data_IF_294520122226
#
_entry.id   IF_294520122226
#
_cell.length_a   1.000
_cell.length_b   1.000
_cell.length_c   1.000
_cell.angle_alpha   90.00
_cell.angle_beta   90.00
_cell.angle_gamma   90.00
#
_symmetry.space_group_name_H-M   'P 1'
#
loop_
_entity.id
_entity.type
_entity.pdbx_description
1 polymer ?
#
# COMPACT_ATOMS: atom_id res chain seq x y z
N UNK A 1 -13.88 -16.35 18.77
CA UNK A 1 -12.39 -16.72 18.61
C UNK A 1 -12.18 -17.33 17.30
N UNK A 2 -11.41 -17.38 16.50
CA UNK A 2 -11.03 -18.52 14.92
C UNK A 2 -10.65 -19.47 16.07
N UNK A 3 -11.19 -21.35 15.47
CA UNK A 3 -10.83 -22.24 15.86
C UNK A 3 -9.96 -22.84 14.84
N UNK A 4 -8.36 -22.36 15.33
CA UNK A 4 -7.53 -23.04 14.57
C UNK A 4 -6.72 -24.10 15.08
N UNK A 5 -6.43 -25.13 14.71
CA UNK A 5 -5.49 -26.12 15.25
C UNK A 5 -4.35 -26.03 14.71
N UNK A 6 -3.49 -25.57 15.35
CA UNK A 6 -1.72 -25.19 15.42
C UNK A 6 -1.13 -27.17 15.24
N UNK A 7 -1.57 -27.87 15.30
CA UNK A 7 -0.94 -29.00 15.05
C UNK A 7 -1.43 -29.57 14.28
N UNK A 8 -2.08 -29.25 12.99
CA UNK A 8 -2.21 -29.75 11.43
C UNK A 8 -2.08 -28.42 10.78
N UNK A 9 -1.06 -29.06 10.18
CA UNK A 9 -0.23 -27.86 8.71
C UNK A 9 -0.29 -29.42 7.53
N UNK A 10 -1.61 -28.74 6.75
CA UNK A 10 -1.96 -29.43 5.69
C UNK A 10 -0.40 -29.64 4.28
N UNK A 11 0.23 -28.59 4.38
CA UNK A 11 0.70 -28.33 3.47
C UNK A 11 2.52 -29.02 4.00
N UNK A 12 3.18 -29.70 2.99
CA UNK A 12 4.67 -29.92 3.19
C UNK A 12 5.88 -28.90 3.40
N UNK A 13 5.98 -28.27 4.47
CA UNK A 13 6.26 -26.71 4.61
C UNK A 13 7.48 -27.13 5.74
N UNK A 14 8.32 -26.53 5.66
CA UNK A 14 9.94 -26.38 6.84
C UNK A 14 9.70 -25.33 7.74
N UNK A 15 8.60 -24.54 7.69
CA UNK A 15 8.27 -23.54 8.51
C UNK A 15 7.60 -24.27 9.82
N UNK A 16 7.47 -23.73 11.15
CA UNK A 16 6.77 -23.88 12.40
C UNK A 16 6.02 -22.65 12.55
N UNK A 17 4.92 -23.13 13.28
CA UNK A 17 3.65 -21.95 13.81
C UNK A 17 5.18 -20.82 14.77
N UNK A 18 4.77 -20.28 14.78
CA UNK A 18 5.69 -19.42 15.66
C UNK A 18 4.26 -18.88 16.82
N UNK A 19 4.73 -18.27 17.89
CA UNK A 19 3.80 -17.91 19.50
C UNK A 19 4.58 -17.00 19.76
N UNK A 20 4.12 -16.09 19.76
CA UNK A 20 4.85 -14.89 20.53
C UNK A 20 3.97 -14.30 22.18
N UNK A 21 4.36 -14.00 23.03
CA UNK A 21 4.05 -13.09 24.05
C UNK A 21 3.73 -12.18 24.34
N UNK A 22 4.85 -11.63 23.75
CA UNK A 22 4.64 -9.75 23.56
C UNK A 22 4.30 -8.89 22.46
N UNK A 23 3.57 -9.32 21.78
CA UNK A 23 3.49 -9.22 20.40
C UNK A 23 4.09 -9.98 19.14
N UNK A 24 4.09 -9.05 18.00
CA UNK A 24 4.28 -10.15 16.45
C UNK A 24 4.35 -9.12 15.28
N UNK A 25 5.32 -9.32 14.66
CA UNK A 25 5.62 -8.43 13.71
C UNK A 25 5.17 -9.14 12.33
N UNK A 26 4.60 -9.21 11.14
CA UNK A 26 4.55 -9.81 10.38
C UNK A 26 4.65 -8.85 8.81
N UNK A 27 5.43 -9.20 8.03
CA UNK A 27 5.73 -8.59 6.65
C UNK A 27 6.78 -9.38 5.73
N UNK A 28 7.12 -9.22 4.51
CA UNK A 28 7.43 -9.39 3.76
C UNK A 28 9.14 -9.44 3.82
N UNK A 29 9.44 -8.67 4.43
CA UNK A 29 11.23 -8.09 4.78
C UNK A 29 11.62 -8.68 5.84
N UNK A 30 12.62 -9.36 6.65
CA UNK A 30 12.92 -9.57 8.03
C UNK A 30 13.33 -8.63 8.70
N UNK A 31 14.17 -7.23 7.57
CA UNK A 31 14.44 -6.03 8.45
C UNK A 31 13.31 -5.88 8.95
N UNK A 32 12.49 -5.13 7.64
CA UNK A 32 11.75 -4.37 8.46
C UNK A 32 10.57 -5.06 9.48
N UNK A 33 10.84 -6.36 9.65
CA UNK A 33 9.98 -6.82 10.70
C UNK A 33 10.68 -6.96 11.97
N UNK A 34 11.85 -6.92 12.21
CA UNK A 34 12.80 -6.32 13.06
C UNK A 34 12.81 -5.27 13.48
N UNK A 35 12.69 -4.28 12.65
CA UNK A 35 12.14 -2.56 12.92
C UNK A 35 10.80 -2.33 13.65
N UNK A 36 9.83 -3.10 14.00
CA UNK A 36 8.46 -3.14 14.48
C UNK A 36 8.83 -3.80 15.70
N UNK A 37 9.70 -4.99 15.62
CA UNK A 37 9.92 -5.94 16.68
C UNK A 37 11.17 -5.09 17.93
N UNK A 38 12.27 -4.18 17.81
CA UNK A 38 12.63 -3.28 18.13
C UNK A 38 11.73 -2.26 18.99
N UNK A 39 11.04 -1.91 18.11
CA UNK A 39 9.93 -0.44 18.69
C UNK A 39 8.81 -1.49 19.66
N UNK A 40 8.59 -2.36 19.93
CA UNK A 40 7.50 -3.14 20.58
C UNK A 40 8.45 -3.70 21.96
N UNK A 41 9.44 -3.72 21.54
CA UNK A 41 10.96 -4.02 22.33
C UNK A 41 11.30 -2.83 23.43
N UNK A 42 11.03 -1.55 23.00
CA UNK A 42 11.51 -0.44 23.25
C UNK A 42 10.04 0.18 24.49
N UNK A 43 9.02 -1.06 24.09
CA UNK A 43 7.41 -0.24 25.00
C UNK A 43 6.54 0.17 23.84
N UNK A 44 6.67 0.47 22.98
CA UNK A 44 5.68 0.56 21.90
C UNK A 44 4.76 -0.24 21.88
N UNK A 45 3.71 0.16 21.38
CA UNK A 45 2.39 -0.82 20.73
C UNK A 45 2.53 -1.49 19.81
N UNK A 46 1.02 -1.62 18.72
CA UNK A 46 0.72 -2.55 17.66
C UNK A 46 1.12 -1.26 16.65
N UNK A 47 0.45 -0.10 16.64
CA UNK A 47 0.81 0.99 15.56
C UNK A 47 1.91 1.47 15.90
N UNK A 48 2.75 1.75 16.72
CA UNK A 48 3.88 2.08 16.76
C UNK A 48 4.97 1.20 15.83
N UNK A 49 4.66 -0.06 16.20
CA UNK A 49 5.61 -1.19 15.48
C UNK A 49 4.98 -1.41 13.91
N UNK A 50 3.82 -1.01 13.38
CA UNK A 50 3.64 -1.26 12.21
C UNK A 50 3.40 0.27 11.52
N UNK A 51 4.10 1.18 11.99
CA UNK A 51 4.45 2.29 11.56
C UNK A 51 6.25 2.24 10.86
N UNK A 52 6.89 1.63 12.70
CA UNK A 52 8.03 1.38 12.02
C UNK A 52 8.88 0.29 11.38
N UNK A 53 7.59 -0.82 11.06
CA UNK A 53 7.73 -1.59 9.77
C UNK A 53 7.52 -1.18 8.61
N UNK A 54 6.28 -0.10 8.32
CA UNK A 54 6.24 0.79 6.99
C UNK A 54 7.17 1.62 6.61
N UNK A 55 7.65 2.12 7.82
CA UNK A 55 8.68 3.35 7.50
C UNK A 55 10.30 2.40 6.97
N UNK A 56 10.41 0.88 7.77
CA UNK A 56 12.00 0.29 7.12
C UNK A 56 11.64 -0.42 5.76
N UNK A 57 10.10 -0.57 5.39
CA UNK A 57 9.65 -1.25 3.88
C UNK A 57 10.14 -0.37 3.11
N UNK A 58 10.07 1.15 2.99
CA UNK A 58 10.69 2.27 1.81
C UNK A 58 11.91 2.39 2.08
N UNK A 59 13.09 1.41 2.65
CA UNK A 59 14.09 1.65 2.46
C UNK A 59 14.44 0.41 2.35
N UNK A 60 14.05 -0.80 2.42
CA UNK A 60 14.53 -1.98 2.48
C UNK A 60 13.80 -2.95 1.33
N UNK A 61 12.48 -2.23 0.84
CA UNK A 61 11.55 -3.02 -0.18
C UNK A 61 11.03 -1.86 -1.17
N UNK A 62 12.19 -0.99 -1.52
CA UNK A 62 11.78 0.62 -2.53
C UNK A 62 11.54 -0.02 -3.90
N UNK A 63 11.47 -1.28 -4.15
CA UNK A 63 10.49 -1.95 -5.54
C UNK A 63 9.09 -1.63 -5.19
N UNK A 64 8.76 -2.15 -4.10
CA UNK A 64 7.38 -2.37 -3.98
C UNK A 64 6.46 -1.16 -3.52
N UNK A 65 7.44 -0.07 -2.69
CA UNK A 65 6.64 1.05 -1.79
C UNK A 65 7.88 2.00 -1.87
N UNK A 66 7.01 3.05 -0.98
CA UNK A 66 7.98 4.53 -0.97
C UNK A 66 7.16 5.70 -0.15
N UNK A 67 8.02 6.53 0.49
CA UNK A 67 7.66 7.75 1.14
C UNK A 67 6.46 8.42 0.63
N UNK A 68 6.60 8.72 -0.64
CA UNK A 68 6.10 9.25 -1.81
C UNK A 68 4.33 8.21 -2.43
N UNK A 69 3.87 7.13 -1.56
CA UNK A 69 2.87 6.30 -1.95
C UNK A 69 1.71 7.19 -1.39
N UNK A 70 0.51 6.04 -1.29
CA UNK A 70 -0.43 5.77 -0.28
C UNK A 70 -0.44 4.94 0.35
N UNK A 71 -1.46 4.65 1.69
CA UNK A 71 -1.37 3.74 2.63
C UNK A 71 -2.78 3.94 3.26
N UNK A 72 -3.22 2.79 3.78
CA UNK A 72 -4.35 2.44 4.42
C UNK A 72 -4.38 1.52 5.48
N UNK A 73 -5.33 1.86 6.18
CA UNK A 73 -5.11 0.79 7.60
C UNK A 73 -6.54 0.60 8.35
N UNK A 74 -6.95 -0.40 8.60
CA UNK A 74 -7.62 -1.40 9.57
C UNK A 74 -6.93 -1.65 10.58
N UNK A 75 -7.93 -0.74 12.30
CA UNK A 75 -7.41 -1.72 13.58
C UNK A 75 -7.77 -2.11 14.43
N UNK A 76 -7.40 -2.84 15.12
CA UNK A 76 -8.97 -2.80 16.39
C UNK A 76 -7.65 -1.88 17.72
N UNK A 77 -9.05 -1.45 18.26
CA UNK A 77 -7.65 -0.65 19.44
C UNK A 77 -8.91 -1.21 20.23
N UNK A 78 -8.62 -1.41 21.85
CA UNK A 78 -9.55 -1.28 22.82
C UNK A 78 -11.32 -2.52 22.52
N UNK A 79 -11.06 -3.16 21.66
CA UNK A 79 -12.08 -3.48 20.87
C UNK A 79 -13.05 -3.22 19.92
N UNK A 80 -12.38 -1.86 19.41
CA UNK A 80 -12.84 -1.01 18.50
C UNK A 80 -12.27 -1.00 17.04
N UNK A 81 -13.29 -1.37 16.15
CA UNK A 81 -12.98 -1.04 15.17
C UNK A 81 -12.82 0.39 14.16
N UNK A 82 -11.28 0.46 14.06
CA UNK A 82 -11.18 2.23 13.22
C UNK A 82 -10.64 1.13 11.65
N UNK A 83 -10.80 2.45 10.76
CA UNK A 83 -9.94 2.45 9.17
C UNK A 83 -9.48 4.17 8.80
N UNK A 84 -8.17 3.95 8.69
CA UNK A 84 -7.90 5.13 7.87
C UNK A 84 -7.69 4.71 6.39
N UNK A 85 -8.17 5.96 5.62
CA UNK A 85 -7.65 5.95 4.57
C UNK A 85 -6.72 7.36 4.17
N UNK A 86 -5.40 7.01 3.54
CA UNK A 86 -4.64 8.00 3.02
C UNK A 86 -3.90 7.57 1.76
N UNK A 87 -5.03 7.57 0.64
CA UNK A 87 -4.82 7.69 -0.41
C UNK A 87 -4.64 8.61 -1.60
N UNK A 88 -4.59 9.95 -0.91
CA UNK A 88 -4.41 11.08 -1.14
C UNK A 88 -5.38 12.11 -2.39
N UNK A 89 -5.99 12.73 -2.87
CA UNK A 89 -6.78 12.77 -4.27
C UNK A 89 -5.07 13.19 -5.52
N UNK A 90 -6.09 13.64 -6.10
CA UNK A 90 -5.08 13.77 -7.76
C UNK A 90 -4.76 15.48 -7.32
N UNK A 91 -4.13 15.96 -8.05
CA UNK A 91 -3.87 17.42 -8.04
C UNK A 91 -4.63 18.44 -8.63
N UNK A 92 -5.27 19.63 -8.33
CA UNK A 92 -6.26 20.34 -8.47
C UNK A 92 -5.91 20.60 -10.19
N UNK A 93 -4.64 21.19 -10.76
CA UNK A 93 -4.18 21.39 -11.82
C UNK A 93 -4.68 20.59 -12.96
N UNK A 94 -5.05 19.14 -12.13
CA UNK A 94 -5.23 17.68 -13.29
C UNK A 94 -6.36 17.78 -13.93
N UNK A 95 -6.91 17.84 -15.17
CA UNK A 95 -8.03 18.11 -15.62
C UNK A 95 -7.95 17.00 -16.89
N UNK A 96 -9.20 16.40 -17.12
CA UNK A 96 -9.15 15.41 -18.23
C UNK A 96 -8.51 15.26 -19.16
N UNK A 97 -9.47 16.66 -19.71
CA UNK A 97 -9.71 17.52 -20.90
C UNK A 97 -8.18 17.77 -21.45
N UNK A 98 -7.12 18.39 -20.62
CA UNK A 98 -6.23 18.59 -20.72
C UNK A 98 -5.45 17.38 -21.16
N UNK A 99 -5.34 16.21 -20.64
CA UNK A 99 -4.83 14.61 -20.95
C UNK A 99 -5.57 14.61 -22.23
N UNK A 100 -6.95 14.88 -22.85
CA UNK A 100 -7.07 14.34 -23.92
C UNK A 100 -6.90 15.70 -25.40
N UNK A 101 -6.50 17.09 -24.51
CA UNK A 101 -5.66 17.52 -25.43
C UNK A 101 -4.24 17.57 -26.03
N UNK A 102 -3.98 16.70 -25.26
CA UNK A 102 -2.49 16.12 -25.58
C UNK A 102 -2.67 15.09 -25.99
N UNK A 103 -3.53 14.25 -26.64
CA UNK A 103 -4.03 13.20 -27.40
C UNK A 103 -3.78 11.78 -26.64
N UNK A 104 -3.55 11.78 -25.33
CA UNK A 104 -3.83 10.52 -24.20
C UNK A 104 -4.85 10.37 -23.87
N UNK A 105 -5.51 9.01 -24.58
CA UNK A 105 -6.80 8.36 -24.53
C UNK A 105 -6.38 7.39 -23.10
N UNK A 106 -5.27 7.32 -21.96
CA UNK A 106 -5.60 6.57 -21.18
C UNK A 106 -4.43 7.59 -20.12
N UNK A 107 -4.12 7.28 -18.76
CA UNK A 107 -3.15 7.82 -17.88
C UNK A 107 -1.71 7.25 -18.40
N UNK A 108 -1.09 7.75 -18.25
CA UNK A 108 0.57 7.00 -18.41
C UNK A 108 0.55 6.63 -17.58
N UNK A 109 1.99 5.35 -17.44
CA UNK A 109 2.19 4.61 -16.35
C UNK A 109 3.23 5.40 -15.85
N UNK A 110 4.27 6.05 -16.13
CA UNK A 110 5.52 6.40 -15.64
C UNK A 110 5.31 8.33 -15.96
N UNK A 111 6.38 8.88 -15.29
CA UNK A 111 6.17 10.28 -15.43
C UNK A 111 5.51 11.14 -14.50
N UNK A 112 5.28 12.41 -14.53
CA UNK A 112 4.47 13.43 -13.55
C UNK A 112 3.16 13.51 -13.71
N UNK A 113 2.46 12.80 -14.41
CA UNK A 113 0.90 13.20 -15.00
C UNK A 113 0.38 11.91 -13.94
N UNK A 114 0.70 10.72 -13.74
CA UNK A 114 -0.15 9.78 -12.97
C UNK A 114 -0.31 10.24 -11.45
N UNK A 115 0.80 10.94 -10.87
CA UNK A 115 1.78 11.32 -9.68
C UNK A 115 -0.04 11.97 -8.67
N UNK A 116 -0.38 11.31 -7.98
CA UNK A 116 -1.73 11.74 -6.74
C UNK A 116 -0.60 12.74 -5.36
N UNK A 117 -1.24 12.83 -4.70
CA UNK A 117 -0.78 13.42 -3.51
C UNK A 117 -0.31 12.24 -2.93
N UNK A 118 1.09 12.46 -1.96
CA UNK A 118 1.68 11.44 -1.28
C UNK A 118 0.36 11.00 0.20
N UNK A 119 0.10 10.04 0.31
CA UNK A 119 -0.79 9.54 1.53
C UNK A 119 0.21 9.19 3.04
N UNK A 120 1.35 8.60 2.90
CA UNK A 120 1.88 7.56 3.66
C UNK A 120 2.76 8.02 4.54
N UNK A 121 3.42 9.36 4.78
CA UNK A 121 3.47 10.13 5.79
C UNK A 121 2.55 10.93 6.57
N UNK A 122 0.85 11.52 5.77
CA UNK A 122 0.53 11.53 6.41
C UNK A 122 -0.41 10.42 7.72
N UNK A 123 -0.29 9.17 7.06
CA UNK A 123 -1.08 7.92 7.59
C UNK A 123 -0.48 7.89 8.81
N UNK A 124 1.19 7.72 8.56
CA UNK A 124 2.40 7.27 9.96
C UNK A 124 1.75 8.36 10.96
N UNK A 125 2.33 9.79 10.48
CA UNK A 125 1.44 11.05 11.56
C UNK A 125 0.22 10.87 12.56
N UNK A 126 -0.92 10.43 11.65
CA UNK A 126 -2.13 10.50 12.08
C UNK A 126 -2.39 9.09 13.35
N UNK A 127 -2.12 8.06 12.49
CA UNK A 127 -1.87 6.74 13.47
C UNK A 127 -0.97 6.83 14.96
N UNK A 128 0.30 7.57 15.02
CA UNK A 128 1.43 7.95 15.86
C UNK A 128 0.13 8.60 17.08
N UNK A 129 -0.17 9.74 16.02
CA UNK A 129 -1.07 11.00 17.23
C UNK A 129 -1.90 10.12 17.83
N UNK A 130 -2.97 9.77 16.99
CA UNK A 130 -4.20 9.04 17.74
C UNK A 130 -4.08 7.77 18.61
N UNK A 131 -3.11 7.15 18.01
CA UNK A 131 -2.92 5.70 19.46
C UNK A 131 -1.92 5.22 19.52
N UNK A 132 -0.45 6.12 18.96
CA UNK A 132 1.16 5.99 19.22
C UNK A 132 1.23 5.97 20.65
N UNK A 133 2.22 5.54 21.23
CA UNK A 133 2.95 5.36 22.73
C UNK A 133 4.40 6.15 22.84
N UNK A 134 4.96 5.78 21.38
CA UNK A 134 6.18 6.39 21.37
C UNK A 134 6.62 7.75 20.67
N UNK A 135 7.10 8.73 20.80
CA UNK A 135 7.52 9.46 19.63
C UNK A 135 7.61 9.38 18.26
N UNK A 136 7.23 10.04 17.21
CA UNK A 136 7.38 9.10 16.00
C UNK A 136 8.68 9.57 15.41
N UNK A 137 9.47 9.79 15.65
CA UNK A 137 10.73 10.17 15.83
C UNK A 137 11.60 9.06 16.20
N UNK A 138 11.13 8.27 17.28
CA UNK A 138 11.65 7.29 17.80
C UNK A 138 11.35 5.88 17.04
N UNK A 139 10.10 6.00 16.65
CA UNK A 139 9.09 5.14 15.95
C UNK A 139 10.17 4.70 14.46
N UNK A 140 10.17 5.96 14.04
CA UNK A 140 11.07 6.04 12.79
C UNK A 140 12.68 5.60 12.76
N UNK A 141 12.94 5.64 13.91
CA UNK A 141 14.53 5.41 13.67
C UNK A 141 15.49 4.19 13.23
N UNK A 142 14.88 3.20 13.43
CA UNK A 142 15.09 1.88 12.76
C UNK A 142 15.24 2.06 11.40
N UNK A 143 14.68 2.40 10.82
CA UNK A 143 14.73 2.75 9.00
C UNK A 143 15.60 3.90 9.01
N UNK A 144 15.44 4.96 9.94
CA UNK A 144 16.70 5.77 9.45
C UNK A 144 18.29 5.50 9.40
N UNK A 145 17.97 4.28 10.42
CA UNK A 145 19.60 3.62 10.61
C UNK A 145 19.76 2.65 9.62
N UNK A 146 18.67 2.17 9.18
CA UNK A 146 18.61 1.10 8.08
C UNK A 146 19.49 1.80 6.85
N UNK A 147 18.64 3.26 6.22
CA UNK A 147 18.58 4.00 5.41
C UNK A 147 20.58 4.57 5.29
N UNK A 148 21.11 4.72 6.28
CA UNK A 148 22.10 5.56 6.71
C UNK A 148 23.45 4.22 6.75
N UNK A 149 23.10 3.79 7.45
CA UNK A 149 24.33 2.53 7.80
C UNK A 149 24.19 1.60 6.25
N UNK A 150 23.03 1.03 5.84
CA UNK A 150 23.01 0.34 4.61
C UNK A 150 22.52 -0.76 4.99
N UNK A 151 21.73 -1.94 4.22
CA UNK A 151 21.67 -3.39 4.20
C UNK A 151 21.95 -4.18 3.16
N UNK A 152 21.95 -5.38 3.46
CA UNK A 152 22.46 -6.25 2.47
C UNK A 152 21.41 -6.41 1.49
N UNK A 153 20.60 -5.95 -0.09
CA UNK A 153 19.81 -6.29 -0.82
C UNK A 153 19.64 -7.69 -0.59
N UNK A 154 18.16 -8.59 -1.17
CA UNK A 154 17.61 -9.44 -0.58
C UNK A 154 17.81 -10.21 -2.56
N UNK A 155 17.48 -11.20 -2.50
CA UNK A 155 17.40 -12.17 -4.43
C UNK A 155 15.95 -10.88 -4.84
N UNK A 156 14.74 -11.57 -4.56
CA UNK A 156 14.10 -11.03 -5.31
C UNK A 156 13.85 -9.01 -5.50
N UNK A 157 14.22 -8.40 -4.47
CA UNK A 157 14.60 -6.66 -4.47
C UNK A 157 15.75 -6.23 -5.39
N UNK A 158 16.70 -7.38 -5.80
CA UNK A 158 17.62 -7.40 -6.72
C UNK A 158 17.39 -7.55 -8.39
N UNK A 159 15.89 -8.67 -8.26
CA UNK A 159 15.70 -8.92 -9.39
C UNK A 159 14.86 -7.45 -10.07
N UNK A 160 14.11 -7.41 -8.90
CA UNK A 160 12.74 -5.62 -9.35
C UNK A 160 13.40 -4.85 -9.33
N UNK A 161 15.15 -4.33 -8.80
CA UNK A 161 15.71 -3.24 -9.50
C UNK A 161 16.19 -3.48 -10.34
N UNK A 162 16.99 -4.39 -11.00
CA UNK A 162 17.04 -4.29 -12.00
C UNK A 162 15.97 -4.10 -13.41
N UNK A 163 14.94 -5.04 -13.06
CA UNK A 163 13.54 -4.80 -14.19
C UNK A 163 13.35 -3.15 -14.09
N UNK A 164 12.88 -2.63 -13.20
CA UNK A 164 12.89 -0.97 -12.82
C UNK A 164 13.72 -0.22 -13.96
N UNK A 165 15.19 -0.51 -13.48
CA UNK A 165 16.70 0.07 -14.55
C UNK A 165 16.07 -0.02 -16.02
N UNK A 166 15.95 -0.90 -16.28
CA UNK A 166 15.43 -1.21 -17.52
C UNK A 166 14.01 -0.71 -18.18
N UNK A 167 13.07 -0.69 -17.44
CA UNK A 167 11.76 0.14 -17.85
C UNK A 167 12.26 1.65 -17.80
N UNK A 168 12.90 2.46 -16.99
CA UNK A 168 12.97 3.43 -16.53
C UNK A 168 14.23 4.36 -17.88
N UNK A 169 15.35 3.52 -18.13
CA UNK A 169 15.94 3.30 -19.44
C UNK A 169 15.60 3.57 -20.42
N UNK A 170 14.59 3.28 -20.67
CA UNK A 170 13.58 3.47 -21.58
C UNK A 170 13.02 4.65 -22.14
N UNK A 171 12.63 5.51 -21.07
CA UNK A 171 12.18 6.54 -20.90
C UNK A 171 12.85 7.96 -21.06
N UNK A 172 12.26 8.85 -22.31
CA UNK A 172 13.22 10.05 -22.69
C UNK A 172 13.13 11.33 -21.82
N UNK A 173 12.31 11.20 -20.80
CA UNK A 173 12.02 12.58 -20.04
C UNK A 173 13.90 12.46 -19.42
N UNK A 174 14.15 13.75 -19.13
CA UNK A 174 15.13 14.41 -18.39
C UNK A 174 15.26 13.85 -16.44
N UNK A 175 14.02 14.13 -16.52
CA UNK A 175 13.55 13.96 -14.93
C UNK A 175 13.75 12.03 -14.38
N UNK A 176 13.76 11.33 -15.39
CA UNK A 176 14.03 9.56 -14.65
C UNK A 176 15.55 9.61 -14.38
N UNK A 177 16.58 10.77 -14.38
CA UNK A 177 17.80 10.82 -14.58
C UNK A 177 17.93 10.68 -12.36
N UNK A 178 16.97 11.31 -12.21
CA UNK A 178 17.08 11.19 -10.62
C UNK A 178 16.78 9.92 -9.82
N UNK A 179 16.41 8.58 -10.38
CA UNK A 179 16.18 8.07 -9.81
C UNK A 179 17.26 7.11 -10.05
N UNK A 180 17.91 7.23 -11.17
CA UNK A 180 19.22 6.33 -11.52
C UNK A 180 20.37 6.77 -10.65
N UNK A 181 20.31 8.71 -9.98
CA UNK A 181 20.84 9.23 -8.83
C UNK A 181 20.82 8.02 -7.86
N UNK A 182 19.63 8.58 -7.40
CA UNK A 182 19.46 7.96 -6.35
C UNK A 182 19.36 5.88 -5.72
N UNK A 183 19.17 5.36 -6.47
CA UNK A 183 18.81 4.35 -6.64
C UNK A 183 20.12 3.30 -7.54
N UNK A 184 20.81 4.30 -7.99
CA UNK A 184 21.77 3.36 -8.81
C UNK A 184 23.54 3.56 -8.25
N UNK A 185 24.23 2.71 -8.04
CA UNK A 185 25.78 2.78 -8.51
C UNK A 185 26.89 2.99 -9.37
N UNK A 186 26.93 4.20 -10.04
CA UNK A 186 27.54 4.76 -11.07
C UNK A 186 26.43 4.05 -12.71
N UNK A 187 25.36 4.79 -12.27
CA UNK A 187 24.77 3.86 -13.41
C UNK A 187 24.47 2.09 -13.48
N UNK A 188 24.70 1.33 -11.91
CA UNK A 188 24.53 0.41 -12.23
C UNK A 188 23.38 0.16 -10.94
N UNK A 189 22.71 -0.95 -10.89
CA UNK A 189 21.70 -1.69 -10.08
C UNK A 189 22.70 -2.47 -8.84
N UNK A 190 22.12 -2.63 -7.41
CA UNK A 190 23.05 -3.15 -6.82
C UNK A 190 22.36 -4.48 -7.00
N UNK A 191 23.70 -5.23 -6.82
CA UNK A 191 23.80 -6.96 -7.05
C UNK A 191 23.36 -7.52 -5.70
N UNK A 192 22.54 -8.96 -5.58
CA UNK A 192 22.52 -9.26 -4.45
C UNK A 192 23.72 -9.87 -3.15
N UNK A 193 22.96 -9.22 -2.38
CA UNK A 193 24.06 -9.38 -1.17
C UNK A 193 25.14 -7.84 -0.92
N UNK A 194 24.90 -7.36 -2.15
CA UNK A 194 25.57 -5.47 -2.19
C UNK A 194 24.82 -4.47 -1.00
N UNK A 195 25.65 -4.06 -0.57
CA UNK A 195 25.43 -2.79 1.15
C UNK A 195 24.71 -1.89 0.43
N UNK A 196 23.58 -1.48 0.16
CA UNK A 196 22.90 -0.49 -0.11
C UNK A 196 22.57 0.87 0.36
N UNK A 197 23.47 2.15 0.69
CA UNK A 197 22.53 3.22 1.78
C UNK A 197 21.72 4.04 1.13
N UNK A 198 20.87 4.84 1.69
CA UNK A 198 19.82 5.75 1.14
C UNK A 198 20.55 7.10 1.86
N UNK A 199 20.83 8.13 1.96
CA UNK A 199 21.46 8.71 2.86
C UNK A 199 19.96 9.73 2.83
N UNK A 200 19.89 10.35 1.54
CA UNK A 200 18.83 11.33 1.73
C UNK A 200 17.56 10.82 1.95
N UNK A 201 17.33 9.68 1.71
CA UNK A 201 16.00 9.07 2.37
C UNK A 201 15.61 8.83 4.29
N UNK A 202 17.38 8.64 4.50
CA UNK A 202 17.35 8.55 6.12
C UNK A 202 17.12 10.27 6.32
N UNK A 203 17.30 11.12 5.62
CA UNK A 203 17.05 12.47 6.32
C UNK A 203 15.95 13.06 6.09
N UNK A 204 15.01 12.53 5.22
CA UNK A 204 14.01 12.66 4.77
C UNK A 204 12.88 11.83 6.05
N UNK A 205 13.36 10.55 5.97
CA UNK A 205 12.67 10.27 6.99
C UNK A 205 12.83 10.53 8.55
N UNK A 206 13.64 11.19 8.72
CA UNK A 206 13.72 12.06 10.00
C UNK A 206 13.39 13.13 10.16
N UNK A 207 13.31 13.84 8.70
CA UNK A 207 12.56 15.27 8.82
C UNK A 207 10.82 14.85 9.02
N UNK A 208 10.59 13.99 8.38
CA UNK A 208 8.85 12.82 8.62
C UNK A 208 8.78 12.77 10.44
N UNK A 209 9.39 12.11 11.25
CA UNK A 209 9.65 11.84 12.24
C UNK A 209 9.38 12.65 13.12
N UNK A 210 10.62 13.97 13.15
CA UNK A 210 10.92 14.89 13.96
C UNK A 210 9.25 16.44 13.89
N UNK A 211 9.01 15.82 12.51
CA UNK A 211 7.82 16.58 12.70
C UNK A 211 6.45 16.84 12.72
N UNK A 212 6.38 15.42 12.74
CA UNK A 212 5.12 14.35 12.57
C UNK A 212 4.44 14.82 10.98
N UNK A 213 5.16 14.84 9.80
CA UNK A 213 5.35 15.03 8.88
C UNK A 213 4.54 16.46 8.12
N UNK A 214 4.68 17.28 9.10
CA UNK A 214 4.65 18.61 8.52
C UNK A 214 5.77 19.50 7.50
N UNK A 215 7.09 18.87 7.67
CA UNK A 215 8.37 19.25 6.60
C UNK A 215 7.68 18.75 5.42
N UNK A 216 6.73 17.38 5.22
CA UNK A 216 6.75 17.20 3.75
C UNK A 216 5.27 17.42 4.01
N UNK A 217 4.35 18.26 4.13
CA UNK A 217 3.32 18.80 3.46
C UNK A 217 3.03 20.35 3.70
N UNK A 218 4.29 20.64 4.55
CA UNK A 218 4.18 22.38 4.74
C UNK A 218 5.71 22.64 4.85
N UNK A 219 6.25 22.22 4.38
CA UNK A 219 7.86 22.77 4.94
C UNK A 219 8.64 22.46 3.82
N UNK A 220 10.03 22.06 3.80
CA UNK A 220 11.13 22.23 3.53
C UNK A 220 10.98 21.23 2.08
N UNK A 221 10.03 19.73 2.17
CA UNK A 221 10.01 18.78 1.50
C UNK A 221 8.79 19.07 0.78
N UNK A 222 7.98 19.52 1.11
CA UNK A 222 6.71 20.20 0.25
C UNK A 222 7.28 21.13 -1.01
N UNK A 223 8.45 22.18 -0.47
CA UNK A 223 9.03 23.01 -1.60
C UNK A 223 9.79 22.32 -2.33
N UNK A 224 10.34 21.20 -2.21
CA UNK A 224 10.98 20.31 -3.36
C UNK A 224 10.18 19.53 -4.16
N UNK A 225 9.39 19.01 -3.47
CA UNK A 225 8.22 18.44 -4.25
C UNK A 225 7.55 19.25 -5.41
N UNK A 226 7.12 20.63 -4.94
CA UNK A 226 6.57 21.69 -5.79
C UNK A 226 7.53 21.91 -7.04
N UNK A 227 8.47 22.52 -6.47
CA UNK A 227 9.39 23.14 -7.25
C UNK A 227 10.22 22.02 -8.45
N UNK A 228 10.03 20.32 -8.32
CA UNK A 228 10.60 19.45 -9.14
C UNK A 228 9.33 19.11 -10.06
N UNK A 229 8.50 19.24 -9.76
CA UNK A 229 7.03 18.98 -10.41
C UNK A 229 6.58 20.70 -11.29
N UNK A 230 6.89 21.63 -10.88
CA UNK A 230 6.92 23.00 -11.90
C UNK A 230 8.41 22.69 -12.83
N UNK A 231 9.17 22.25 -12.49
CA UNK A 231 10.61 22.36 -13.63
C UNK A 231 10.08 21.33 -14.77
N UNK A 232 9.50 20.21 -14.51
CA UNK A 232 9.01 19.25 -15.46
C UNK A 232 7.45 18.89 -15.82
N UNK A 233 6.88 20.18 -15.78
CA UNK A 233 5.26 20.22 -16.09
C UNK A 233 4.67 19.34 -15.50
N UNK A 234 4.64 19.11 -13.92
CA UNK A 234 4.29 18.27 -13.32
C UNK A 234 3.09 18.89 -12.91
N UNK A 235 1.79 18.19 -12.58
CA UNK A 235 0.53 18.91 -12.10
C UNK A 235 0.75 19.10 -10.50
N UNK A 236 1.35 18.62 -9.47
CA UNK A 236 1.31 18.52 -7.99
C UNK A 236 1.80 20.08 -7.45
N UNK A 237 1.03 20.60 -6.91
CA UNK A 237 1.78 21.71 -6.43
C UNK A 237 1.50 21.84 -4.93
N UNK A 238 2.00 22.72 -3.88
CA UNK A 238 2.68 22.83 -3.10
C UNK A 238 0.77 22.84 -1.62
N UNK A 239 0.11 23.46 -2.74
CA UNK A 239 -1.13 23.99 -2.31
C UNK A 239 -2.07 22.38 -1.87
N UNK A 240 -1.95 21.70 -3.05
CA UNK A 240 -2.18 20.23 -2.86
C UNK A 240 -1.47 19.43 -1.67
N UNK A 241 -0.76 19.59 -1.09
CA UNK A 241 -0.02 19.11 -0.42
C UNK A 241 -0.32 19.63 1.10
N UNK A 242 -0.49 20.95 1.26
CA UNK A 242 -0.86 21.66 2.54
C UNK A 242 -2.16 20.99 2.50
N UNK A 243 -2.91 21.30 1.97
CA UNK A 243 -4.74 20.81 2.26
C UNK A 243 -5.41 19.63 2.44
N UNK A 244 -4.32 18.57 2.16
CA UNK A 244 -4.43 16.90 1.90
C UNK A 244 -4.25 16.57 3.48
N UNK A 245 -5.82 15.92 4.22
CA UNK A 245 -6.11 15.23 5.29
C UNK A 245 -5.81 13.83 5.15
N UNK A 246 -5.04 13.07 5.60
CA UNK A 246 -5.66 11.69 5.54
C UNK A 246 -7.35 11.47 6.58
N UNK A 247 -8.30 10.34 6.10
CA UNK A 247 -9.39 10.11 6.33
C UNK A 247 -9.94 9.12 7.42
N UNK A 248 -10.13 9.69 8.37
CA UNK A 248 -10.51 8.40 9.55
C UNK A 248 -12.04 7.95 9.06
N UNK A 249 -12.26 6.62 8.78
CA UNK A 249 -13.39 6.27 8.09
C UNK A 249 -14.01 4.92 8.39
N UNK A 250 -15.34 5.08 9.10
CA UNK A 250 -15.85 3.38 9.31
C UNK A 250 -16.04 2.64 8.84
N UNK A 251 -15.11 1.56 9.07
CA UNK A 251 -14.88 0.16 7.93
C UNK A 251 -16.07 -0.25 7.87
N UNK A 252 -16.47 -0.94 6.28
CA UNK A 252 -17.39 -1.49 6.18
C UNK A 252 -17.14 -3.33 5.98
N UNK A 253 -18.58 -3.85 5.85
CA UNK A 253 -17.82 -5.39 6.25
C UNK A 253 -19.19 -6.20 6.02
N UNK A 254 -19.31 -7.67 5.93
CA UNK A 254 -20.09 -8.47 5.81
C UNK A 254 -19.84 -9.62 6.31
N UNK A 255 -20.73 -10.52 6.30
CA UNK A 255 -20.50 -11.75 7.12
C UNK A 255 -20.14 -12.76 6.01
N UNK A 256 -19.26 -13.28 6.72
CA UNK A 256 -19.08 -14.97 6.06
C UNK A 256 -18.76 -16.24 6.68
N UNK A 257 -19.79 -17.30 7.00
CA UNK A 257 -19.20 -18.31 7.33
C UNK A 257 -19.17 -17.77 9.21
N UNK A 258 -19.99 -17.09 9.49
CA UNK A 258 -20.38 -16.72 10.84
C UNK A 258 -19.09 -15.91 11.81
N UNK A 259 -18.12 -15.26 10.67
CA UNK A 259 -17.12 -14.00 10.67
C UNK A 259 -17.70 -12.80 9.67
N UNK A 260 -17.29 -11.71 10.99
CA UNK A 260 -17.44 -10.45 10.37
C UNK A 260 -16.19 -9.88 9.62
N UNK A 261 -16.07 -9.77 8.37
CA UNK A 261 -14.88 -9.86 7.53
C UNK A 261 -14.92 -7.78 7.01
N UNK A 262 -13.50 -7.23 7.48
CA UNK A 262 -14.15 -5.74 7.54
C UNK A 262 -13.30 -5.45 6.36
N UNK A 263 -13.39 -4.24 5.68
CA UNK A 263 -12.58 -3.82 4.60
C UNK A 263 -12.96 -2.23 4.74
N UNK A 264 -12.19 -1.55 4.04
CA UNK A 264 -12.30 -0.28 3.60
C UNK A 264 -13.23 0.62 3.26
N UNK A 265 -13.91 1.41 2.98
CA UNK A 265 -14.95 1.88 2.00
C UNK A 265 -14.05 2.18 0.54
N UNK A 266 -14.83 2.62 -0.80
CA UNK A 266 -14.05 3.17 -1.87
C UNK A 266 -13.73 4.85 -1.10
N UNK A 267 -12.29 4.96 -1.71
CA UNK A 267 -12.37 4.52 -3.23
C UNK A 267 -11.41 3.35 -3.22
N UNK A 268 -10.67 2.55 -1.99
CA UNK A 268 -9.80 1.78 -2.37
C UNK A 268 -10.75 0.61 -3.27
N UNK A 269 -10.06 -0.31 -3.43
CA UNK A 269 -10.73 -1.36 -3.94
C UNK A 269 -11.02 -2.67 -2.85
N UNK A 270 -10.81 -2.19 -1.78
CA UNK A 270 -11.27 -3.64 -0.60
C UNK A 270 -12.14 -4.17 -0.61
N UNK A 271 -13.45 -3.02 -1.42
CA UNK A 271 -15.14 -3.83 -1.02
C UNK A 271 -15.17 -4.89 -2.32
N UNK A 272 -14.37 -5.53 -3.33
CA UNK A 272 -14.17 -6.25 -4.27
C UNK A 272 -13.98 -7.50 -3.34
N UNK A 273 -13.41 -8.07 -2.25
CA UNK A 273 -13.21 -9.16 -1.82
C UNK A 273 -14.02 -9.00 -0.67
N UNK A 274 -15.25 -8.65 -0.36
CA UNK A 274 -16.28 -8.58 0.41
C UNK A 274 -17.66 -8.93 -0.69
N UNK A 275 -17.45 -8.46 -2.03
CA UNK A 275 -18.70 -8.72 -2.80
C UNK A 275 -17.83 -9.91 -3.57
N UNK A 276 -17.05 -10.36 -3.39
CA UNK A 276 -16.47 -12.33 -3.89
C UNK A 276 -17.01 -12.46 -2.38
N UNK A 277 -16.97 -12.43 -1.53
CA UNK A 277 -17.51 -13.21 -0.50
C UNK A 277 -18.59 -13.58 -0.25
N UNK A 278 -19.39 -12.46 -0.64
CA UNK A 278 -21.21 -12.25 -0.56
C UNK A 278 -21.22 -13.29 -1.83
N UNK A 279 -20.85 -13.36 -2.75
CA UNK A 279 -20.71 -13.93 -3.69
C UNK A 279 -20.61 -15.69 -3.72
N UNK A 280 -19.53 -15.75 -2.86
CA UNK A 280 -19.11 -17.34 -2.41
C UNK A 280 -19.73 -17.81 -1.26
N UNK A 281 -20.49 -16.73 -0.41
CA UNK A 281 -21.96 -17.42 0.63
C UNK A 281 -23.13 -18.16 0.00
N UNK A 282 -23.57 -18.03 -1.42
CA UNK A 282 -24.10 -18.57 -2.04
C UNK A 282 -23.65 -19.78 -2.64
N UNK A 283 -22.48 -20.83 -2.61
CA UNK A 283 -22.10 -22.12 -2.62
C UNK A 283 -21.26 -23.17 -1.12
N UNK A 284 -21.95 -23.59 -1.74
CA UNK A 284 -21.29 -25.01 -0.51
C UNK A 284 -20.33 -25.89 -1.22
N UNK A 285 -19.20 -25.57 -0.71
CA UNK A 285 -17.88 -26.54 -0.91
C UNK A 285 -17.21 -27.77 -0.42
N UNK A 286 -17.57 -28.66 -0.76
CA UNK A 286 -17.76 -30.30 -0.29
C UNK A 286 -16.03 -30.49 0.30
N UNK A 287 -15.02 -30.18 -0.41
CA UNK A 287 -13.81 -30.00 0.31
C UNK A 287 -13.08 -28.68 0.04
N UNK A 288 -11.70 -28.64 0.37
CA UNK A 288 -10.77 -27.83 0.09
C UNK A 288 -10.23 -28.27 -1.37
N UNK A 289 -9.40 -27.49 -1.67
CA UNK A 289 -8.56 -27.15 -3.58
C UNK A 289 -8.79 -28.13 -3.86
N UNK A 290 -10.23 -28.46 -4.67
CA UNK A 290 -10.85 -29.02 -5.63
C UNK A 290 -10.70 -27.88 -6.75
N UNK A 291 -10.90 -28.69 -7.99
CA UNK A 291 -11.02 -27.74 -9.36
C UNK A 291 -12.40 -27.01 -9.45
N UNK A 292 -13.03 -27.58 -8.46
CA UNK A 292 -14.64 -26.67 -8.48
C UNK A 292 -14.70 -25.50 -7.92
N UNK A 293 -13.97 -25.57 -6.57
CA UNK A 293 -13.69 -24.80 -5.37
C UNK A 293 -13.11 -23.76 -5.75
N UNK A 294 -11.50 -23.78 -6.67
CA UNK A 294 -10.85 -22.91 -7.34
C UNK A 294 -11.70 -21.48 -8.17
N UNK A 295 -12.05 -22.68 -9.05
CA UNK A 295 -12.75 -22.12 -10.29
C UNK A 295 -14.00 -21.17 -9.67
N UNK A 296 -15.12 -21.62 -8.52
CA UNK A 296 -15.95 -20.69 -8.23
C UNK A 296 -15.34 -19.58 -7.61
N UNK A 297 -14.31 -19.63 -6.64
CA UNK A 297 -13.62 -18.51 -6.07
C UNK A 297 -12.78 -17.62 -6.81
N UNK A 298 -12.18 -18.67 -7.99
CA UNK A 298 -11.66 -17.05 -8.91
C UNK A 298 -13.19 -16.75 -9.64
N UNK A 299 -13.91 -17.51 -10.46
CA UNK A 299 -14.86 -16.51 -10.73
C UNK A 299 -15.88 -15.50 -10.04
N UNK A 300 -15.69 -15.73 -8.74
CA UNK A 300 -16.59 -14.98 -7.96
C UNK A 300 -15.90 -13.57 -8.04
N UNK A 301 -14.65 -13.97 -7.69
CA UNK A 301 -13.49 -12.26 -7.68
C UNK A 301 -13.59 -12.34 -8.97
N UNK A 302 -13.35 -12.76 -10.24
CA UNK A 302 -13.64 -11.94 -11.63
C UNK A 302 -15.02 -10.92 -11.57
N UNK A 303 -15.72 -11.57 -11.24
CA UNK A 303 -17.51 -10.59 -11.31
C UNK A 303 -17.17 -9.63 -10.38
N UNK A 304 -16.85 -9.46 -9.03
CA UNK A 304 -16.32 -8.66 -8.28
C UNK A 304 -15.31 -7.43 -8.68
N UNK A 305 -14.33 -7.92 -9.34
CA UNK A 305 -13.32 -6.81 -9.72
C UNK A 305 -14.04 -6.35 -11.15
N UNK A 306 -14.87 -6.76 -11.86
CA UNK A 306 -15.14 -6.25 -12.80
C UNK A 306 -16.61 -5.52 -12.60
N UNK A 307 -17.27 -5.43 -11.65
CA UNK A 307 -18.16 -4.19 -10.83
C UNK A 307 -17.62 -3.31 -10.23
N UNK A 308 -16.20 -3.81 -9.75
CA UNK A 308 -15.36 -2.43 -8.74
C UNK A 308 -14.50 -1.53 -9.77
N UNK A 309 -14.37 -2.23 -10.85
CA UNK A 309 -13.89 -1.39 -12.02
C UNK A 309 -14.40 -0.34 -13.01
N UNK A 310 -16.07 -0.72 -12.72
CA UNK A 310 -17.26 -0.04 -13.47
C UNK A 310 -17.52 1.17 -12.46
N UNK A 311 -17.68 0.49 -11.21
CA UNK A 311 -18.52 1.36 -10.38
C UNK A 311 -17.67 2.03 -9.02
N UNK A 312 -16.49 1.75 -8.98
CA UNK A 312 -15.68 2.01 -7.70
C UNK A 312 -14.85 3.56 -8.10
N UNK A 313 -15.20 4.77 -7.26
CA UNK A 313 -14.53 5.58 -7.97
C UNK A 313 -14.32 6.71 -6.24
N UNK A 314 -13.68 7.42 -6.77
CA UNK A 314 -13.81 8.74 -5.55
C UNK A 314 -15.59 8.60 -5.42
N UNK A 315 -15.75 8.31 -3.80
CA UNK A 315 -17.15 8.61 -3.57
C UNK A 315 -17.98 9.46 -3.94
N UNK A 316 -17.81 10.82 -3.69
CA UNK A 316 -18.66 12.19 -4.33
C UNK A 316 -19.06 12.04 -5.53
N UNK A 317 -18.39 11.05 -6.41
CA UNK A 317 -18.85 10.69 -7.83
C UNK A 317 -19.60 9.29 -8.35
N UNK A 318 -19.41 7.99 -7.19
CA UNK A 318 -19.70 6.97 -7.59
C UNK A 318 -21.33 7.39 -7.94
N UNK A 319 -21.89 6.54 -8.75
CA UNK A 319 -23.20 6.33 -9.49
C UNK A 319 -23.60 5.45 -8.49
N UNK A 320 -23.25 4.51 -7.99
CA UNK A 320 -23.85 3.32 -7.45
C UNK A 320 -23.20 3.14 -5.65
N UNK A 321 -24.25 2.90 -4.64
CA UNK A 321 -23.61 3.42 -2.97
C UNK A 321 -23.13 1.70 -2.79
N UNK A 322 -22.02 1.81 -1.67
CA UNK A 322 -21.66 0.11 -1.26
C UNK A 322 -22.47 -0.48 -0.52
N UNK A 323 -24.25 -0.06 -0.01
CA UNK A 323 -24.85 -1.23 0.13
C UNK A 323 -25.29 -1.79 -0.91
N UNK A 324 -25.75 -1.31 -1.88
CA UNK A 324 -26.31 -1.67 -3.20
C UNK A 324 -24.98 -2.90 -3.45
N UNK A 325 -23.97 -2.54 -3.43
CA UNK A 325 -23.00 -3.33 -4.62
C UNK A 325 -22.98 -4.37 -3.46
N UNK A 326 -22.57 -4.61 -2.26
CA UNK A 326 -23.10 -5.26 -0.63
C UNK A 326 -23.89 -6.30 -0.63
N UNK A 327 -25.26 -5.50 -1.38
CA UNK A 327 -26.58 -6.11 -1.17
C UNK A 327 -26.57 -7.53 -1.51
N UNK A 328 -27.11 -8.74 -0.61
CA UNK A 328 -27.69 -10.10 -0.99
C UNK A 328 -28.13 -10.54 -1.76
N UNK A 329 -29.41 -9.49 -2.47
CA UNK A 329 -29.68 -9.50 -3.60
C UNK A 329 -28.71 -9.70 -4.76
N UNK A 330 -28.30 -8.50 -5.48
CA UNK A 330 -27.33 -8.17 -6.18
C UNK A 330 -25.48 -9.38 -6.01
N UNK A 331 -25.62 -9.97 -4.98
CA UNK A 331 -24.35 -11.47 -4.96
C UNK A 331 -25.17 -12.72 -5.54
N UNK A 332 -26.16 -12.26 -5.64
CA UNK A 332 -27.08 -13.56 -5.85
C UNK A 332 -27.65 -13.64 -7.28
N UNK A 333 -27.70 -12.87 -7.55
CA UNK A 333 -27.36 -12.60 -9.30
C UNK A 333 -25.91 -12.68 -9.96
N UNK A 334 -25.20 -11.95 -9.28
CA UNK A 334 -23.86 -12.60 -9.90
C UNK A 334 -23.08 -13.88 -9.82
N UNK A 335 -24.08 -14.33 -8.54
CA UNK A 335 -23.60 -16.21 -8.36
C UNK A 335 -24.13 -16.76 -9.55
N UNK A 336 -25.60 -16.62 -10.11
CA UNK A 336 -25.77 -17.45 -11.49
C UNK A 336 -25.47 -17.12 -12.22
N UNK A 337 -24.49 -16.56 -12.59
CA UNK A 337 -23.54 -16.18 -13.70
C UNK A 337 -22.52 -17.39 -13.42
N UNK A 338 -21.91 -17.76 -12.53
CA UNK A 338 -21.14 -19.07 -12.09
C UNK A 338 -21.62 -20.19 -12.70
N UNK A 339 -21.19 -20.78 -13.75
CA UNK A 339 -21.52 -22.08 -14.17
C UNK A 339 -20.63 -23.00 -13.83
N UNK A 340 -20.38 -24.20 -15.07
CA UNK A 340 -19.16 -25.12 -15.58
C UNK A 340 -17.86 -24.39 -15.71
N UNK A 341 -17.98 -23.78 -16.88
CA UNK A 341 -16.74 -23.20 -17.38
C UNK A 341 -16.49 -21.47 -17.24
N UNK A 342 -15.07 -21.33 -17.13
CA UNK A 342 -14.83 -20.04 -17.11
C UNK A 342 -15.92 -19.24 -17.94
N UNK A 343 -15.90 -17.88 -17.68
CA UNK A 343 -16.67 -17.02 -18.35
C UNK A 343 -15.54 -15.40 -18.18
N UNK A 344 -15.60 -14.77 -19.50
CA UNK A 344 -15.12 -13.64 -19.74
C UNK A 344 -15.55 -12.51 -19.31
N UNK A 345 -16.01 -11.84 -18.16
CA UNK A 345 -17.11 -10.76 -17.91
C UNK A 345 -16.67 -9.80 -18.62
N UNK A 346 -17.78 -8.85 -18.97
CA UNK A 346 -17.51 -7.73 -19.70
C UNK A 346 -17.34 -6.98 -18.60
N UNK A 347 -15.44 -6.65 -19.33
CA UNK A 347 -14.96 -5.21 -18.35
C UNK A 347 -13.58 -5.11 -18.57
N UNK A 348 -12.66 -4.08 -18.23
CA UNK A 348 -11.10 -4.05 -18.74
C UNK A 348 -10.35 -4.66 -17.90
N UNK A 349 -9.27 -4.63 -18.30
CA UNK A 349 -8.21 -5.57 -17.85
C UNK A 349 -7.69 -5.54 -16.59
N UNK A 350 -7.12 -6.12 -15.64
CA UNK A 350 -6.70 -6.14 -14.22
C UNK A 350 -5.09 -5.99 -14.56
N UNK A 351 -4.95 -4.55 -14.25
CA UNK A 351 -3.39 -4.51 -13.80
C UNK A 351 -2.75 -5.13 -12.79
N UNK A 352 -1.72 -5.56 -12.72
CA UNK A 352 -0.59 -6.18 -11.71
C UNK A 352 0.26 -5.07 -11.15
N UNK A 353 0.08 -4.53 -9.86
CA UNK A 353 0.59 -3.87 -9.17
C UNK A 353 1.90 -3.98 -8.04
N UNK A 354 2.38 -3.28 -7.18
CA UNK A 354 3.54 -4.31 -6.56
C UNK A 354 3.24 -3.33 -5.27
N UNK A 355 2.99 -4.32 -4.06
CA UNK A 355 2.34 -3.62 -2.78
C UNK A 355 3.03 -4.89 -2.09
N UNK A 356 2.93 -3.68 -0.40
CA UNK A 356 3.59 -4.02 0.56
C UNK A 356 2.60 -4.08 1.56
N UNK A 357 2.42 -5.25 2.22
CA UNK A 357 1.40 -5.43 3.40
C UNK A 357 2.35 -5.81 4.82
N UNK A 358 1.80 -5.31 6.07
CA UNK A 358 2.46 -5.40 7.21
C UNK A 358 0.99 -6.01 7.93
N UNK A 359 1.21 -6.46 8.95
CA UNK A 359 0.50 -6.48 10.25
C UNK A 359 1.38 -6.33 11.63
N UNK A 360 0.70 -5.95 12.34
CA UNK A 360 1.34 -5.66 13.69
C UNK A 360 0.39 -6.02 15.11
N UNK A 361 1.01 -6.22 16.13
CA UNK A 361 -0.06 -7.16 17.69
C UNK A 361 0.73 -6.85 18.46
N UNK A 362 0.34 -6.26 19.72
CA UNK A 362 0.76 -6.13 20.68
C UNK A 362 0.25 -6.93 22.15
N UNK A 363 0.76 -6.81 23.35
CA UNK A 363 0.71 -7.79 24.73
C UNK A 363 -1.00 -6.85 25.27
N UNK A 364 -1.68 -5.92 24.72
CA UNK A 364 -2.52 -5.47 25.22
C UNK A 364 -3.83 -5.79 24.53
N UNK A 365 -3.38 -6.57 23.30
CA UNK A 365 -4.42 -7.02 22.31
C UNK A 365 -4.84 -5.72 21.39
N UNK A 366 -3.94 -5.02 20.41
CA UNK A 366 -4.34 -4.17 19.58
C UNK A 366 -3.58 -4.73 18.67
N UNK A 367 -3.92 -4.65 17.63
CA UNK A 367 -3.86 -4.88 16.48
C UNK A 367 -4.02 -4.29 15.36
N UNK A 368 -3.18 -3.92 14.11
CA UNK A 368 -3.36 -3.34 12.89
C UNK A 368 -3.11 -4.23 11.63
N UNK A 369 -3.79 -4.03 10.80
CA UNK A 369 -3.92 -3.93 9.42
C UNK A 369 -3.32 -3.07 8.51
N UNK A 370 -1.92 -3.20 7.83
CA UNK A 370 -1.79 -1.93 6.69
C UNK A 370 -0.88 -1.92 5.88
N UNK A 371 -1.18 -1.31 4.83
CA UNK A 371 -1.06 -1.71 3.32
C UNK A 371 -0.49 -0.49 2.96
N UNK A 372 0.89 -0.14 1.95
CA UNK A 372 1.40 0.80 1.61
C UNK A 372 1.73 0.25 0.20
N UNK A 373 1.47 1.23 -0.78
CA UNK A 373 2.31 0.86 -2.31
C UNK A 373 2.96 1.99 -2.68
N UNK A 374 3.52 1.87 -4.14
CA UNK A 374 3.57 2.98 -4.77
C UNK A 374 2.37 3.03 -6.82
N UNK A 375 2.02 1.24 -5.97
CA UNK A 375 1.53 0.71 -7.25
C UNK A 375 2.26 0.38 -7.97
N UNK A 376 2.67 0.37 -9.21
CA UNK A 376 3.71 -0.29 -9.93
C UNK A 376 5.17 -0.05 -9.48
N UNK A 377 6.11 -1.13 -9.19
CA UNK A 377 7.60 -1.11 -9.22
C UNK A 377 8.32 -0.01 -9.39
N UNK A 378 8.37 1.26 -7.96
CA UNK A 378 9.04 2.26 -8.09
C UNK A 378 8.36 3.49 -8.39
N UNK A 379 6.90 3.13 -8.47
CA UNK A 379 5.61 3.82 -8.62
C UNK A 379 5.97 4.63 -10.43
N UNK A 380 5.85 5.98 -10.11
CA UNK A 380 6.00 6.76 -11.53
C UNK A 380 7.04 6.87 -12.31
N UNK A 381 8.31 6.42 -11.28
CA UNK A 381 9.37 6.29 -12.04
C UNK A 381 10.28 7.64 -11.28
N UNK A 382 9.12 8.83 -10.82
CA UNK A 382 9.64 9.97 -10.61
C UNK A 382 10.59 10.16 -8.86
N UNK A 383 12.03 10.51 -8.99
CA UNK A 383 12.40 10.65 -7.70
C UNK A 383 12.95 12.23 -7.63
N UNK A 384 12.15 12.58 -6.17
CA UNK A 384 12.60 14.35 -5.83
C UNK A 384 13.90 14.65 -5.27
N UNK A 385 14.51 15.52 -6.34
CA UNK A 385 15.78 15.20 -6.00
C UNK A 385 16.57 15.60 -4.47
N UNK A 386 17.29 14.88 -3.79
CA UNK A 386 18.19 15.28 -2.73
C UNK A 386 17.04 14.65 -1.12
N UNK A 387 16.61 13.85 -1.84
CA UNK A 387 15.07 13.75 -0.53
C UNK A 387 14.90 12.25 -0.64
N UNK A 388 14.98 11.14 -1.43
CA UNK A 388 15.00 9.94 -1.53
C UNK A 388 13.72 9.69 -1.64
N UNK A 389 12.33 10.55 -1.97
CA UNK A 389 11.39 10.16 -2.31
C UNK A 389 10.81 9.65 -3.54
N UNK A 390 10.59 8.48 -3.85
CA UNK A 390 9.83 7.76 -5.03
C UNK A 390 8.24 8.11 -5.01
N UNK A 391 7.79 8.82 -6.21
CA UNK A 391 6.31 9.56 -6.05
C UNK A 391 5.98 8.04 -6.87
N UNK A 392 4.40 7.80 -6.10
CA UNK A 392 3.84 6.55 -6.50
C UNK A 392 3.09 7.10 -8.11
N UNK A 393 2.51 6.31 -8.91
CA UNK A 393 1.45 6.63 -10.00
C UNK A 393 0.13 6.00 -10.04
#
# INVERSE_FOLDING_TARGET
MLKFDSTIYPYPSRRNVMYAKNGMVATGSPLAAQAGLEILKKGGNAIDAAIATAAALTVVEPTGNGIGGDGFAILSVNNKIYGLNASGPSPKLLEAQDLLNKGLKEMPKYGLIPVTVPGIPKAWAELSKKFGKLPLSEVVAPAVKLAREGYAVPVNVAKLWKKAAVNFGKESGEEFKYWFETFTKDGKCPEIGDVVRLPDHADTLEMIGDTYADAFYKGELADKIDAFSKKYNGYIRKDDLEEFEAEWVEPISVKYHGYDVYELPPNGHGISALMALNILDRFQFEARETVRSYHTMIEAMKLAFVDVQKYVADPRFMKVTVEQLLSKAYAEDRAKLIGNTAIMPEAGDPFCGGTVYLAAADNEGNMISYIQSNYMGFGSGMVVPGTGIALHN
#
